data_IF_011706657044
#
_entry.id   IF_011706657044
#
_cell.length_a   1.000
_cell.length_b   1.000
_cell.length_c   1.000
_cell.angle_alpha   90.00
_cell.angle_beta   90.00
_cell.angle_gamma   90.00
#
_symmetry.space_group_name_H-M   'P 1'
#
loop_
_entity.id
_entity.type
_entity.pdbx_description
1 polymer ?
#
# COMPACT_ATOMS: atom_id res chain seq x y z
N UNK A 1 48.73 -44.06 -22.06
CA UNK A 1 47.19 -44.34 -22.09
C UNK A 1 46.79 -42.47 -21.50
N UNK A 2 46.57 -41.35 -21.86
CA UNK A 2 46.53 -40.03 -21.55
C UNK A 2 44.63 -39.82 -21.39
N UNK A 3 44.41 -39.85 -20.21
CA UNK A 3 42.84 -40.08 -19.44
C UNK A 3 42.86 -38.19 -20.04
N UNK A 4 41.52 -37.94 -20.52
CA UNK A 4 41.83 -36.40 -20.75
C UNK A 4 40.23 -36.20 -19.47
N UNK A 5 40.88 -36.04 -18.31
CA UNK A 5 39.33 -35.64 -17.55
C UNK A 5 38.55 -34.55 -17.79
N UNK A 6 37.93 -34.59 -18.61
CA UNK A 6 37.69 -33.10 -19.08
C UNK A 6 36.43 -32.92 -17.65
N UNK A 7 36.83 -31.52 -17.09
CA UNK A 7 36.33 -31.36 -15.96
C UNK A 7 35.18 -30.26 -16.01
N UNK A 8 33.82 -30.88 -16.57
CA UNK A 8 32.79 -30.41 -16.81
C UNK A 8 32.37 -29.21 -15.98
N UNK A 9 32.87 -28.04 -15.52
CA UNK A 9 32.36 -27.05 -14.74
C UNK A 9 31.05 -26.53 -15.06
N UNK A 10 30.01 -27.01 -14.37
CA UNK A 10 28.48 -26.98 -14.67
C UNK A 10 28.60 -25.60 -14.02
N UNK A 11 28.81 -24.72 -14.71
CA UNK A 11 28.38 -22.98 -13.87
C UNK A 11 26.52 -23.04 -13.27
N UNK A 12 26.06 -23.23 -12.57
CA UNK A 12 25.31 -23.39 -11.95
C UNK A 12 24.60 -21.65 -12.08
N UNK A 13 24.61 -21.12 -13.00
CA UNK A 13 23.88 -19.82 -12.81
C UNK A 13 22.48 -20.10 -12.00
N UNK A 14 22.87 -19.44 -10.62
CA UNK A 14 21.63 -19.04 -9.79
C UNK A 14 20.98 -17.60 -10.76
N UNK A 15 19.72 -18.20 -11.21
CA UNK A 15 18.90 -17.27 -11.81
C UNK A 15 18.54 -16.86 -10.13
N UNK A 16 18.99 -15.81 -9.18
CA UNK A 16 18.26 -15.04 -8.29
C UNK A 16 17.08 -14.17 -9.01
N UNK A 17 16.03 -14.94 -9.67
CA UNK A 17 14.75 -14.19 -9.74
C UNK A 17 14.48 -13.60 -8.37
N UNK A 18 14.72 -12.18 -8.79
CA UNK A 18 14.03 -11.23 -7.84
C UNK A 18 12.76 -10.70 -8.49
N UNK A 19 12.17 -11.52 -8.32
CA UNK A 19 10.40 -11.66 -9.15
C UNK A 19 9.64 -11.50 -8.23
N UNK A 20 9.08 -10.13 -7.43
CA UNK A 20 7.99 -9.84 -7.67
C UNK A 20 7.77 -10.58 -5.86
N UNK A 21 8.66 -10.41 -5.24
CA UNK A 21 8.40 -10.51 -3.38
C UNK A 21 7.37 -8.89 -3.48
N UNK A 22 5.78 -9.56 -3.46
CA UNK A 22 4.91 -8.50 -3.22
C UNK A 22 5.47 -8.12 -1.73
N UNK A 23 5.97 -6.31 -1.61
CA UNK A 23 6.95 -6.09 -0.66
C UNK A 23 6.23 -6.29 0.75
N UNK A 24 6.93 -6.92 1.32
CA UNK A 24 6.44 -7.53 2.75
C UNK A 24 6.43 -5.94 3.53
N UNK A 25 6.33 -4.98 3.23
CA UNK A 25 6.06 -3.75 3.65
C UNK A 25 4.53 -3.44 3.78
N UNK A 26 3.45 -3.91 2.40
CA UNK A 26 2.48 -4.01 2.38
C UNK A 26 1.84 -5.38 2.47
N UNK A 27 0.54 -4.86 3.37
CA UNK A 27 -0.32 -5.67 3.90
C UNK A 27 -1.76 -5.19 3.64
N UNK A 28 -1.95 -5.96 2.66
CA UNK A 28 -3.99 -5.64 2.44
C UNK A 28 -4.44 -6.52 3.61
N UNK A 29 -5.22 -5.77 4.20
CA UNK A 29 -6.21 -6.52 4.90
C UNK A 29 -7.85 -6.11 4.79
N UNK A 30 -8.75 -6.66 5.57
CA UNK A 30 -10.14 -6.57 5.31
C UNK A 30 -10.73 -5.19 6.11
N UNK A 31 -11.65 -4.73 5.72
CA UNK A 31 -11.94 -3.44 6.31
C UNK A 31 -12.48 -3.74 7.99
N UNK A 32 -13.29 -4.60 8.44
CA UNK A 32 -12.91 -4.63 10.10
C UNK A 32 -11.46 -4.72 10.40
N UNK A 33 -10.62 -5.43 9.79
CA UNK A 33 -8.88 -5.79 10.81
C UNK A 33 -8.51 -4.07 10.30
N UNK A 34 -8.65 -3.28 9.31
CA UNK A 34 -8.25 -1.95 8.93
C UNK A 34 -9.21 -1.23 10.31
N UNK A 35 -10.29 -1.00 10.36
CA UNK A 35 -10.69 -0.51 11.28
C UNK A 35 -9.94 -0.27 12.70
N UNK A 36 -9.45 -1.98 13.31
CA UNK A 36 -9.31 -1.79 13.87
C UNK A 36 -8.16 -1.19 14.40
N UNK A 37 -7.04 -1.68 13.14
CA UNK A 37 -5.70 -1.49 13.51
C UNK A 37 -5.59 0.46 13.27
N UNK A 38 -6.56 1.26 12.93
CA UNK A 38 -6.73 2.40 13.33
C UNK A 38 -6.84 2.91 14.53
N UNK A 39 -7.90 2.58 15.12
CA UNK A 39 -8.72 2.40 16.31
C UNK A 39 -7.68 2.06 17.61
N UNK A 40 -6.52 1.00 17.21
CA UNK A 40 -5.62 1.11 17.85
C UNK A 40 -4.35 1.50 18.10
N UNK A 41 -3.69 2.07 16.72
CA UNK A 41 -2.55 2.66 16.50
C UNK A 41 -2.80 4.71 16.78
N UNK A 42 -1.96 4.98 17.46
CA UNK A 42 -2.06 6.41 18.26
C UNK A 42 -1.94 7.47 17.21
N UNK A 43 -2.30 8.40 16.70
CA UNK A 43 -2.77 9.32 15.54
C UNK A 43 -2.55 8.60 14.18
N UNK A 44 -3.15 7.65 13.65
CA UNK A 44 -2.74 6.84 12.55
C UNK A 44 -2.83 8.04 11.24
N UNK A 45 -2.12 7.63 10.38
CA UNK A 45 -2.41 8.60 9.14
C UNK A 45 -3.18 7.60 8.31
N UNK A 46 -4.14 8.01 7.71
CA UNK A 46 -4.92 7.32 6.75
C UNK A 46 -5.08 8.35 5.51
N UNK A 47 -4.59 7.37 4.74
CA UNK A 47 -4.31 7.94 2.86
C UNK A 47 -5.54 7.99 2.08
N UNK A 48 -6.43 8.72 1.96
CA UNK A 48 -7.48 8.57 0.59
C UNK A 48 -6.64 9.07 -0.42
N UNK A 49 -6.86 8.46 -1.19
CA UNK A 49 -6.36 8.51 -2.81
C UNK A 49 -6.77 8.38 -3.82
N UNK A 50 -8.26 8.75 -3.30
CA UNK A 50 -9.23 9.22 -4.48
C UNK A 50 -9.28 10.79 -5.29
N UNK A 51 -10.16 11.09 -5.98
CA UNK A 51 -10.31 12.15 -5.95
C UNK A 51 -10.82 13.06 -4.78
N UNK A 52 -10.75 14.16 -4.79
CA UNK A 52 -11.11 15.53 -4.15
C UNK A 52 -12.67 15.13 -4.04
N UNK A 53 -13.24 14.75 -5.26
CA UNK A 53 -15.24 15.27 -5.41
C UNK A 53 -15.39 13.70 -4.27
N UNK A 54 -15.11 12.98 -4.85
CA UNK A 54 -15.05 11.33 -4.02
C UNK A 54 -15.42 11.59 -2.67
N UNK A 55 -13.86 12.44 -2.56
CA UNK A 55 -13.64 12.72 -0.80
C UNK A 55 -14.45 13.18 -0.33
N UNK A 56 -15.08 14.60 -1.18
CA UNK A 56 -15.92 14.98 -0.07
C UNK A 56 -17.52 14.75 0.16
N UNK A 57 -18.07 13.60 -0.75
CA UNK A 57 -18.87 12.62 -0.58
C UNK A 57 -18.98 11.77 0.46
N UNK A 58 -18.09 11.57 0.99
CA UNK A 58 -17.72 10.73 2.34
C UNK A 58 -16.36 10.17 2.53
N UNK A 59 -15.77 9.85 3.43
CA UNK A 59 -14.33 9.53 4.07
C UNK A 59 -14.38 8.82 5.23
N UNK A 60 -13.58 8.24 5.57
CA UNK A 60 -12.56 7.50 6.76
C UNK A 60 -12.21 8.69 7.63
N UNK A 61 -13.05 8.57 8.87
CA UNK A 61 -12.65 9.87 9.89
C UNK A 61 -10.84 9.94 9.85
N UNK A 62 -10.73 10.97 9.78
CA UNK A 62 -9.30 11.07 9.91
C UNK A 62 -8.59 11.04 8.74
N UNK A 63 -9.42 10.53 7.65
CA UNK A 63 -8.42 11.12 6.50
C UNK A 63 -7.84 11.95 5.67
N UNK A 64 -6.53 11.82 5.05
CA UNK A 64 -6.23 12.97 4.29
C UNK A 64 -6.55 12.53 3.26
N UNK A 65 -6.74 13.45 2.15
CA UNK A 65 -6.97 13.33 0.58
C UNK A 65 -5.74 13.36 -0.14
N UNK A 66 -5.00 12.11 -0.75
CA UNK A 66 -4.02 12.72 -2.06
C UNK A 66 -4.01 11.80 -2.90
N UNK A 67 -4.92 12.78 -3.83
CA UNK A 67 -5.54 11.90 -4.89
C UNK A 67 -4.34 11.23 -5.91
N UNK A 68 -4.21 10.19 -6.38
CA UNK A 68 -3.54 9.11 -7.10
C UNK A 68 -3.29 9.94 -8.26
N UNK A 69 -4.18 10.24 -9.23
CA UNK A 69 -4.56 10.99 -10.32
C UNK A 69 -4.00 12.00 -10.34
N UNK A 70 -3.91 13.18 -9.42
CA UNK A 70 -3.06 13.95 -9.49
C UNK A 70 -1.47 14.54 -9.61
N UNK A 71 -1.30 16.13 -10.06
CA UNK A 71 0.57 15.90 -9.95
C UNK A 71 0.94 15.74 -9.21
N UNK A 72 0.66 15.94 -7.87
CA UNK A 72 1.19 16.29 -6.33
C UNK A 72 1.21 14.76 -5.64
N UNK A 73 0.97 14.07 -5.91
CA UNK A 73 1.07 12.61 -5.21
C UNK A 73 2.29 12.12 -4.25
N UNK A 74 3.71 12.59 -5.15
CA UNK A 74 4.79 11.88 -4.69
C UNK A 74 5.40 13.41 -3.04
N UNK A 75 4.66 14.47 -3.65
CA UNK A 75 5.38 15.50 -2.83
C UNK A 75 4.63 15.61 -1.85
N UNK A 76 3.35 15.57 -1.88
CA UNK A 76 1.96 15.36 -0.50
C UNK A 76 2.30 13.90 -0.16
N UNK A 77 2.74 12.89 -0.74
CA UNK A 77 2.74 11.82 0.73
C UNK A 77 3.89 12.01 1.14
N UNK A 78 5.14 12.41 0.78
CA UNK A 78 6.37 12.91 1.59
C UNK A 78 6.70 13.63 2.52
N UNK A 79 5.10 14.18 3.26
CA UNK A 79 4.71 14.59 4.70
C UNK A 79 4.49 13.99 5.37
N UNK A 80 4.13 12.69 4.85
CA UNK A 80 3.68 11.66 6.03
C UNK A 80 5.11 11.56 6.33
N UNK A 81 5.00 10.57 7.81
CA UNK A 81 6.35 10.05 8.70
C UNK A 81 6.24 8.34 8.33
N UNK A 82 7.15 8.16 7.33
CA UNK A 82 7.68 7.22 7.17
C UNK A 82 8.30 5.78 8.06
N UNK A 83 8.38 6.34 8.91
CA UNK A 83 8.64 5.61 10.05
C UNK A 83 7.46 5.04 11.21
N UNK A 84 6.25 5.57 10.69
CA UNK A 84 5.08 5.06 11.35
C UNK A 84 3.94 4.42 10.15
N UNK A 85 3.19 3.55 11.25
CA UNK A 85 2.50 3.25 9.82
C UNK A 85 1.07 3.80 9.08
N UNK A 86 0.69 3.36 7.91
CA UNK A 86 0.08 4.38 7.26
C UNK A 86 -0.94 3.30 6.47
N UNK A 87 -1.96 3.72 7.07
CA UNK A 87 -3.18 3.29 5.99
C UNK A 87 -4.31 4.15 4.81
N UNK A 88 -4.29 3.24 3.72
CA UNK A 88 -4.15 3.70 2.45
C UNK A 88 -5.53 2.80 1.69
N UNK A 89 -6.16 3.77 1.25
CA UNK A 89 -7.37 3.57 0.65
C UNK A 89 -7.63 4.11 -0.85
N UNK A 90 -8.47 3.31 -1.80
CA UNK A 90 -8.83 4.01 -2.52
C UNK A 90 -10.93 3.48 -2.70
N UNK A 91 -11.43 3.62 -4.08
CA UNK A 91 -12.54 3.36 -3.80
C UNK A 91 -12.78 1.91 -3.79
N UNK A 92 -12.18 0.84 -4.99
CA UNK A 92 -12.14 -0.96 -5.11
C UNK A 92 -10.69 -1.11 -4.93
N UNK A 93 -9.64 -0.36 -4.78
CA UNK A 93 -8.47 -1.16 -4.47
C UNK A 93 -7.50 -0.77 -5.87
N UNK A 94 -7.91 -0.43 -6.91
CA UNK A 94 -6.95 -0.38 -8.11
C UNK A 94 -6.16 1.03 -8.23
N UNK A 95 -6.62 1.87 -7.61
CA UNK A 95 -5.23 3.02 -7.40
C UNK A 95 -4.73 2.93 -6.04
N UNK A 96 -5.18 2.45 -5.16
CA UNK A 96 -4.66 2.11 -3.68
C UNK A 96 -3.54 1.37 -3.76
N UNK A 97 -3.89 0.15 -5.00
CA UNK A 97 -2.33 -0.84 -5.17
C UNK A 97 -1.37 0.11 -6.20
N UNK A 98 -1.62 1.02 -6.51
CA UNK A 98 -0.19 1.50 -7.25
C UNK A 98 0.22 2.31 -6.39
N UNK A 99 -0.64 3.10 -5.36
CA UNK A 99 -0.10 4.18 -4.48
C UNK A 99 0.87 3.30 -3.08
N UNK A 100 0.26 2.51 -3.16
CA UNK A 100 1.21 1.70 -1.88
C UNK A 100 2.14 1.14 -2.38
N UNK A 101 2.39 0.65 -3.44
CA UNK A 101 4.11 0.49 -4.15
C UNK A 101 4.68 1.47 -4.72
N UNK A 102 4.18 2.79 -4.67
CA UNK A 102 4.84 4.05 -4.98
C UNK A 102 5.86 4.40 -3.20
N UNK A 103 4.63 4.41 -2.25
CA UNK A 103 4.85 4.68 -0.89
C UNK A 103 6.03 3.44 -0.54
N UNK A 104 5.62 2.11 -0.89
CA UNK A 104 7.00 1.88 -0.76
C UNK A 104 8.64 1.88 -1.13
N UNK A 105 8.40 1.96 -2.56
CA UNK A 105 9.77 2.99 -3.41
C UNK A 105 10.25 3.79 -2.47
N UNK A 106 9.10 4.89 -1.79
CA UNK A 106 9.41 6.05 -1.48
C UNK A 106 10.15 5.64 0.50
N UNK A 107 9.80 4.44 0.53
CA UNK A 107 10.85 4.46 1.98
C UNK A 107 9.63 4.01 3.11
N UNK A 108 8.53 4.54 2.70
CA UNK A 108 7.20 3.55 3.89
C UNK A 108 7.29 2.30 4.10
N UNK A 109 7.28 1.74 5.49
CA UNK A 109 8.09 0.14 5.92
C UNK A 109 6.92 -0.28 6.28
N UNK A 110 5.46 -0.22 6.88
CA UNK A 110 4.70 -0.34 7.30
C UNK A 110 3.11 0.49 6.25
N UNK A 111 2.96 -0.04 5.39
CA UNK A 111 2.00 -0.02 4.53
C UNK A 111 1.00 -0.89 4.73
N UNK A 112 -0.86 -0.12 5.39
CA UNK A 112 -1.65 -1.39 5.31
C UNK A 112 -2.86 -0.85 4.14
N UNK A 113 -2.68 -1.48 3.14
CA UNK A 113 -4.50 -1.38 2.64
C UNK A 113 -5.22 -1.85 2.58
N UNK A 114 -6.31 -1.29 2.47
CA UNK A 114 -7.76 -1.57 2.59
C UNK A 114 -8.69 -2.49 1.54
N UNK A 115 -8.45 -3.75 1.53
CA UNK A 115 -9.42 -4.99 0.54
C UNK A 115 -10.65 -4.32 0.49
N UNK A 116 -10.82 -4.00 -0.85
CA UNK A 116 -12.14 -4.31 -1.42
C UNK A 116 -12.66 -2.40 -1.42
N UNK A 117 -11.21 -1.48 -0.98
CA UNK A 117 -11.46 0.29 -0.43
C UNK A 117 -12.67 0.52 0.18
N UNK A 118 -13.11 1.83 -0.18
CA UNK A 118 -14.47 2.74 0.66
C UNK A 118 -15.68 2.01 -0.11
N UNK A 119 -15.89 1.31 -1.06
CA UNK A 119 -17.71 0.32 -1.19
C UNK A 119 -17.15 -0.33 -0.38
N UNK A 120 -16.36 -1.24 0.19
CA UNK A 120 -16.63 -2.44 1.07
C UNK A 120 -16.62 -2.09 2.71
N UNK A 121 -16.02 -0.85 2.67
CA UNK A 121 -15.88 -0.27 4.26
C UNK A 121 -17.41 -0.07 4.33
N UNK A 122 -17.79 0.99 2.90
CA UNK A 122 -19.62 1.62 3.60
C UNK A 122 -20.69 0.63 3.70
N UNK A 123 -20.17 -0.54 2.99
CA UNK A 123 -21.06 -1.80 2.78
C UNK A 123 -20.99 -2.45 4.41
N UNK A 124 -20.12 -2.73 4.58
CA UNK A 124 -19.81 -2.90 6.54
C UNK A 124 -20.42 -1.77 6.92
N UNK A 125 -20.96 -1.22 7.09
CA UNK A 125 -21.15 0.04 7.79
C UNK A 125 -20.56 0.87 9.02
N UNK A 126 -19.04 1.08 8.40
CA UNK A 126 -18.15 1.63 9.39
C UNK A 126 -18.12 2.89 8.89
N UNK A 127 -17.64 3.63 10.39
CA UNK A 127 -17.68 4.97 10.20
C UNK A 127 -16.83 6.12 9.43
N UNK A 128 -18.36 6.84 8.81
CA UNK A 128 -17.35 7.48 7.81
C UNK A 128 -17.75 9.22 8.36
N UNK A 129 -16.65 10.65 7.83
CA UNK A 129 -16.74 11.73 8.03
C UNK A 129 -17.31 12.08 6.51
N UNK A 130 -18.50 13.23 6.87
CA UNK A 130 -18.63 13.94 5.51
C UNK A 130 -18.49 15.28 5.74
N UNK A 131 -17.92 16.35 4.38
CA UNK A 131 -17.43 17.62 4.27
C UNK A 131 -18.84 18.32 4.01
#
# INVERSE_FOLDING_TARGET
MKFHSIFFLLLLSVFLSCNGQASKNIKMIEATGFAEKINTTQKPQILDVRTPEEFTQGHIDDAVNVNWLGDNFVADAKKFDKTKPIFVYCKSGNRSKKATEKLNELGFKNIYELEGGFMKWSDEGLNNAKE
#
